data_IF_307398807558
#
_entry.id   IF_307398807558
#
_cell.length_a   1.000
_cell.length_b   1.000
_cell.length_c   1.000
_cell.angle_alpha   90.00
_cell.angle_beta   90.00
_cell.angle_gamma   90.00
#
_symmetry.space_group_name_H-M   'P 1'
#
loop_
_entity.id
_entity.type
_entity.pdbx_description
1 polymer ?
#
# COMPACT_ATOMS: atom_id res chain seq x y z
N UNK A 1 24.61 -39.57 36.41
CA UNK A 1 23.66 -39.72 36.14
C UNK A 1 22.52 -38.94 36.19
N UNK A 2 22.22 -38.17 35.11
CA UNK A 2 21.28 -37.16 34.65
C UNK A 2 21.04 -35.41 34.44
N UNK A 3 21.55 -35.37 33.18
CA UNK A 3 21.34 -34.46 32.42
C UNK A 3 19.77 -33.50 32.74
N UNK A 4 19.94 -32.02 33.09
CA UNK A 4 18.81 -31.27 33.08
C UNK A 4 19.15 -29.77 32.36
N UNK A 5 19.58 -29.65 31.37
CA UNK A 5 19.74 -28.28 30.89
C UNK A 5 17.83 -28.07 30.30
N UNK A 6 17.47 -26.74 31.53
CA UNK A 6 15.72 -26.20 31.26
C UNK A 6 16.71 -25.08 30.17
N UNK A 7 15.23 -24.62 29.40
CA UNK A 7 15.92 -23.02 28.95
C UNK A 7 16.54 -23.53 27.80
N UNK A 8 15.54 -24.13 26.54
CA UNK A 8 15.85 -23.74 25.04
C UNK A 8 14.31 -22.89 25.13
N UNK A 9 13.85 -21.90 24.54
CA UNK A 9 12.26 -22.08 24.43
C UNK A 9 12.01 -20.46 24.16
N UNK A 10 12.81 -19.57 24.07
CA UNK A 10 12.06 -18.12 24.09
C UNK A 10 12.17 -17.55 22.72
N UNK A 11 13.14 -17.93 21.58
CA UNK A 11 13.20 -17.69 20.60
C UNK A 11 12.23 -17.67 19.19
N UNK A 12 11.26 -18.84 19.48
CA UNK A 12 10.13 -18.97 19.15
C UNK A 12 8.89 -18.03 18.88
N UNK A 13 9.01 -17.33 20.00
CA UNK A 13 7.67 -17.06 20.19
C UNK A 13 7.29 -15.59 19.03
N UNK A 14 8.65 -14.61 19.27
CA UNK A 14 8.99 -13.60 18.84
C UNK A 14 8.49 -14.05 17.18
N UNK A 15 9.78 -14.79 16.77
CA UNK A 15 9.52 -15.20 14.82
C UNK A 15 8.11 -15.56 14.58
N UNK A 16 7.29 -16.20 15.36
CA UNK A 16 5.89 -16.65 14.95
C UNK A 16 5.18 -15.98 15.00
N UNK A 17 4.67 -15.12 15.72
CA UNK A 17 4.36 -13.77 16.10
C UNK A 17 4.40 -12.49 14.75
N UNK A 18 5.34 -12.06 14.58
CA UNK A 18 6.10 -11.38 13.34
C UNK A 18 5.57 -11.69 11.88
N UNK A 19 6.20 -13.28 12.09
CA UNK A 19 5.28 -13.88 10.85
C UNK A 19 3.76 -13.90 10.37
N UNK A 20 3.01 -13.81 11.64
CA UNK A 20 1.76 -14.11 11.30
C UNK A 20 1.52 -12.42 11.42
N UNK A 21 1.49 -11.33 11.71
CA UNK A 21 1.62 -10.07 11.67
C UNK A 21 1.96 -9.78 10.04
N UNK A 22 2.60 -9.98 9.23
CA UNK A 22 3.14 -10.12 7.91
C UNK A 22 2.20 -10.44 7.00
N UNK A 23 1.80 -12.13 8.10
CA UNK A 23 0.49 -12.58 6.88
C UNK A 23 -0.93 -11.95 7.42
N UNK A 24 -0.93 -11.22 8.47
CA UNK A 24 -2.38 -10.63 8.51
C UNK A 24 -2.44 -9.03 7.76
N UNK A 25 -0.84 -8.26 7.56
CA UNK A 25 -1.08 -6.97 6.71
C UNK A 25 -0.80 -7.83 5.00
N UNK A 26 -0.36 -8.72 4.37
CA UNK A 26 -0.64 -9.30 3.30
C UNK A 26 -2.76 -9.44 2.61
N UNK A 27 -3.07 -10.29 3.75
CA UNK A 27 -4.16 -10.32 3.68
C UNK A 27 -5.32 -9.09 3.82
N UNK A 28 -4.66 -7.95 4.77
CA UNK A 28 -5.54 -6.96 4.33
C UNK A 28 -5.48 -5.83 3.23
N UNK A 29 -3.87 -6.45 2.88
CA UNK A 29 -3.63 -5.87 1.08
C UNK A 29 -4.65 -6.30 0.45
N UNK A 30 -4.59 -7.47 0.25
CA UNK A 30 -5.78 -8.59 -0.43
C UNK A 30 -6.77 -8.18 -0.60
N UNK A 31 -7.42 -7.95 0.61
CA UNK A 31 -8.81 -7.55 0.98
C UNK A 31 -9.18 -6.17 0.56
N UNK A 32 -8.26 -4.84 0.80
CA UNK A 32 -8.17 -3.99 0.09
C UNK A 32 -8.27 -3.67 -1.22
N UNK A 33 -7.35 -4.62 -2.04
CA UNK A 33 -7.32 -4.70 -3.45
C UNK A 33 -8.81 -5.62 -3.97
N UNK A 34 -9.03 -5.94 -3.53
CA UNK A 34 -9.96 -7.00 -3.92
C UNK A 34 -11.53 -6.07 -3.79
N UNK A 35 -11.78 -5.64 -2.56
CA UNK A 35 -12.82 -4.76 -2.84
C UNK A 35 -13.00 -3.09 -2.52
N UNK A 36 -11.68 -2.65 -3.29
CA UNK A 36 -11.75 -1.30 -3.98
C UNK A 36 -12.12 -1.28 -5.20
N UNK A 37 -13.27 -0.99 -5.84
CA UNK A 37 -13.77 -0.52 -6.93
C UNK A 37 -12.92 1.15 -7.39
N UNK A 38 -11.65 0.73 -8.14
CA UNK A 38 -10.90 2.36 -8.74
C UNK A 38 -12.15 3.22 -9.57
N UNK A 39 -12.20 3.99 -9.07
CA UNK A 39 -13.04 5.70 -9.70
C UNK A 39 -12.25 5.77 -11.40
N UNK A 40 -13.75 6.16 -11.85
CA UNK A 40 -13.05 5.93 -13.43
C UNK A 40 -13.19 7.19 -13.73
N UNK A 41 -13.30 8.35 -12.72
CA UNK A 41 -12.65 10.03 -12.43
C UNK A 41 -12.44 10.45 -11.36
N UNK A 42 -11.33 11.44 -11.29
CA UNK A 42 -11.03 11.82 -10.13
C UNK A 42 -10.83 13.49 -10.70
N UNK A 43 -11.24 14.43 -9.81
CA UNK A 43 -11.22 15.53 -9.68
C UNK A 43 -9.66 16.25 -9.41
N UNK A 44 -9.31 17.33 -10.24
CA UNK A 44 -7.35 17.18 -10.14
C UNK A 44 -8.12 18.95 -9.90
N UNK A 45 -6.42 19.27 -9.38
CA UNK A 45 -6.29 20.69 -9.61
C UNK A 45 -6.18 21.42 -10.76
N UNK A 46 -6.48 22.36 -10.69
CA UNK A 46 -6.08 23.32 -12.20
C UNK A 46 -4.72 23.96 -12.64
N UNK A 47 -3.92 23.96 -11.46
CA UNK A 47 -2.78 23.98 -11.50
C UNK A 47 -1.81 22.98 -11.21
N UNK A 48 -1.81 21.26 -10.91
CA UNK A 48 -0.77 20.12 -10.93
C UNK A 48 -0.21 19.83 -12.20
N UNK A 49 0.57 20.40 -12.25
CA UNK A 49 1.63 20.01 -13.32
C UNK A 49 1.75 18.47 -13.51
N UNK A 50 1.99 17.68 -12.43
CA UNK A 50 2.13 15.99 -12.38
C UNK A 50 1.07 15.17 -12.14
N UNK A 51 0.18 15.56 -12.06
CA UNK A 51 -1.45 14.61 -11.99
C UNK A 51 -0.95 14.44 -10.85
N UNK A 52 -0.31 14.00 -9.73
CA UNK A 52 -0.41 12.92 -8.62
C UNK A 52 -0.73 13.79 -7.34
N UNK A 53 -1.28 15.12 -7.37
CA UNK A 53 -1.68 15.73 -6.66
C UNK A 53 -3.35 15.75 -6.71
N UNK A 54 -4.10 15.45 -5.75
CA UNK A 54 -5.84 14.93 -6.14
C UNK A 54 -6.46 16.31 -4.89
N UNK A 55 -7.50 16.77 -5.45
CA UNK A 55 -8.23 17.75 -4.67
C UNK A 55 -8.56 16.89 -3.08
N UNK A 56 -8.56 17.36 -1.53
CA UNK A 56 -9.27 16.61 -0.86
C UNK A 56 -10.96 17.08 -0.80
N UNK A 57 -11.85 16.29 -1.86
CA UNK A 57 -13.29 16.21 -2.07
C UNK A 57 -13.98 15.20 -1.66
N UNK A 58 -15.19 14.39 -1.83
CA UNK A 58 -15.87 13.64 -1.80
C UNK A 58 -15.76 12.65 -2.45
N UNK A 59 -15.53 13.06 -3.82
CA UNK A 59 -15.21 11.97 -5.17
C UNK A 59 -13.80 11.25 -4.83
N UNK A 60 -12.69 11.88 -4.38
CA UNK A 60 -11.50 11.18 -4.35
C UNK A 60 -10.79 10.73 -3.22
N UNK A 61 -12.05 11.14 -2.12
CA UNK A 61 -11.89 10.64 -1.01
C UNK A 61 -11.93 8.92 -0.65
N UNK A 62 -12.30 8.27 -1.74
CA UNK A 62 -12.09 6.70 -1.51
C UNK A 62 -10.93 6.43 -2.08
N UNK A 63 -10.13 7.14 -3.23
CA UNK A 63 -8.87 7.01 -3.72
C UNK A 63 -8.13 7.10 -2.62
N UNK A 64 -7.91 8.08 -2.40
CA UNK A 64 -6.91 9.07 -0.86
C UNK A 64 -6.84 7.73 0.44
N UNK A 65 -8.25 7.30 0.76
CA UNK A 65 -8.39 6.71 1.66
C UNK A 65 -7.73 5.50 1.25
N UNK A 66 -7.59 4.56 0.30
CA UNK A 66 -7.05 3.80 -0.26
C UNK A 66 -5.57 3.95 -0.51
N UNK A 67 -4.95 4.55 -0.77
CA UNK A 67 -3.72 5.19 -1.01
C UNK A 67 -3.22 5.44 0.82
N UNK A 68 -3.32 5.75 1.63
CA UNK A 68 -3.43 5.80 2.85
C UNK A 68 -3.38 4.45 3.11
N UNK A 69 -4.26 4.03 3.22
CA UNK A 69 -4.26 2.49 3.70
C UNK A 69 -3.16 1.75 3.08
N UNK A 70 -2.49 1.70 1.77
CA UNK A 70 -1.74 1.00 1.61
C UNK A 70 -0.11 1.56 2.07
N UNK A 71 0.25 2.84 2.21
CA UNK A 71 1.03 3.80 3.31
C UNK A 71 0.76 3.25 4.49
N UNK A 72 -0.23 2.78 5.07
CA UNK A 72 0.02 2.39 6.39
C UNK A 72 0.52 1.28 6.62
N UNK A 73 -0.10 0.18 5.91
CA UNK A 73 0.25 -1.31 5.79
C UNK A 73 2.06 -1.57 5.39
N UNK A 74 2.65 -0.38 4.87
CA UNK A 74 4.01 0.12 4.42
C UNK A 74 4.72 0.09 5.87
N UNK A 75 4.22 1.25 6.55
CA UNK A 75 4.45 1.19 7.67
C UNK A 75 4.88 0.36 8.99
N UNK A 76 3.55 -0.47 8.54
CA UNK A 76 3.15 -1.10 9.62
C UNK A 76 4.28 -2.40 9.67
N UNK A 77 4.36 -2.91 8.24
CA UNK A 77 5.47 -4.01 7.67
C UNK A 77 6.79 -3.50 8.08
N UNK A 78 7.21 -1.97 8.16
CA UNK A 78 8.83 -1.42 8.63
C UNK A 78 8.77 -1.90 9.71
N UNK A 79 7.83 -1.61 10.52
CA UNK A 79 7.87 -2.02 12.20
C UNK A 79 7.86 -2.84 12.50
N UNK A 80 8.20 -4.13 11.85
CA UNK A 80 7.86 -5.88 12.23
C UNK A 80 9.35 -6.14 12.60
N UNK A 81 10.02 -6.08 13.50
CA UNK A 81 11.47 -6.98 13.65
C UNK A 81 11.26 -8.26 13.32
N UNK A 82 12.21 -8.49 12.25
CA UNK A 82 12.50 -10.14 11.46
C UNK A 82 13.68 -10.62 12.37
N UNK A 83 14.09 -10.47 13.57
CA UNK A 83 15.58 -11.01 14.50
C UNK A 83 16.11 -11.79 13.38
N UNK A 84 16.75 -11.42 12.63
CA UNK A 84 17.62 -11.80 11.72
C UNK A 84 17.30 -12.91 11.05
N UNK A 85 15.93 -13.47 11.33
CA UNK A 85 15.26 -14.78 10.40
C UNK A 85 15.20 -14.77 9.37
N UNK A 86 16.19 -15.56 8.40
CA UNK A 86 16.00 -15.32 6.76
C UNK A 86 14.47 -15.15 5.96
N UNK A 87 14.01 -16.26 6.70
CA UNK A 87 12.91 -16.59 5.69
C UNK A 87 11.66 -15.30 6.47
N UNK A 88 11.86 -14.59 7.36
CA UNK A 88 10.74 -13.83 7.93
C UNK A 88 10.98 -12.64 6.66
N UNK A 89 13.04 -12.27 6.66
CA UNK A 89 13.18 -10.66 6.17
C UNK A 89 13.03 -11.01 4.93
N UNK A 90 12.66 -12.32 3.67
CA UNK A 90 12.52 -12.45 2.31
C UNK A 90 10.69 -12.92 2.41
N UNK A 91 9.92 -12.81 3.14
CA UNK A 91 8.57 -12.82 3.57
C UNK A 91 8.03 -11.11 3.92
N UNK A 92 8.79 -10.22 4.02
CA UNK A 92 8.60 -9.16 5.00
C UNK A 92 9.01 -8.42 3.22
N UNK A 93 9.94 -8.72 2.53
CA UNK A 93 10.63 -7.98 1.46
C UNK A 93 9.95 -8.48 0.43
N UNK A 94 8.67 -9.48 0.40
CA UNK A 94 7.75 -9.60 -0.70
C UNK A 94 6.54 -8.98 -0.43
N UNK A 95 6.47 -9.17 0.67
CA UNK A 95 4.85 -8.28 1.11
C UNK A 95 5.59 -6.96 0.67
N UNK A 96 6.31 -6.48 0.94
CA UNK A 96 6.66 -5.11 0.72
C UNK A 96 6.78 -4.63 -0.93
N UNK A 97 6.91 -5.82 -1.77
CA UNK A 97 7.21 -5.50 -3.11
C UNK A 97 5.47 -5.67 -3.66
N UNK A 98 4.81 -6.44 -2.74
CA UNK A 98 3.31 -6.89 -3.10
C UNK A 98 2.68 -4.88 -3.13
N UNK A 99 2.75 -4.85 -1.58
CA UNK A 99 2.32 -3.08 -1.57
C UNK A 99 2.90 -1.63 -2.58
N UNK A 100 3.99 -2.08 -2.59
CA UNK A 100 4.39 -1.31 -3.63
C UNK A 100 4.09 -1.43 -5.24
N UNK A 101 3.97 -2.71 -5.23
CA UNK A 101 2.90 -2.49 -6.98
C UNK A 101 1.79 -2.90 -7.09
N UNK A 102 1.01 -2.23 -5.60
CA UNK A 102 -0.67 -2.25 -5.69
C UNK A 102 -0.43 -0.56 -5.88
N UNK A 103 0.49 0.04 -4.87
CA UNK A 103 0.60 1.36 -5.31
C UNK A 103 1.09 1.73 -6.14
N UNK A 104 1.95 1.32 -7.12
CA UNK A 104 2.10 1.86 -8.55
C UNK A 104 1.30 1.53 -9.49
N UNK A 105 0.21 0.50 -9.29
CA UNK A 105 -1.28 0.32 -10.21
C UNK A 105 -2.00 1.54 -9.77
N UNK A 106 -1.83 2.11 -8.74
CA UNK A 106 -2.93 3.04 -8.11
C UNK A 106 -2.47 4.48 -8.62
N UNK A 107 -1.25 4.80 -8.51
CA UNK A 107 -0.28 6.06 -9.14
C UNK A 107 -1.08 5.86 -10.67
N UNK A 108 -0.36 4.47 -11.65
CA UNK A 108 -0.89 4.60 -12.93
C UNK A 108 -1.85 4.82 -13.43
N UNK A 109 -3.28 4.51 -12.84
CA UNK A 109 -4.46 4.91 -12.98
C UNK A 109 -4.57 6.38 -12.74
N UNK A 110 -4.14 6.67 -11.80
CA UNK A 110 -4.30 8.22 -11.66
C UNK A 110 -3.79 9.05 -12.46
N UNK A 111 -2.68 8.81 -13.13
CA UNK A 111 -2.29 9.58 -14.17
C UNK A 111 -2.70 9.15 -15.11
N UNK A 112 -3.18 7.92 -16.20
CA UNK A 112 -4.49 7.56 -16.67
C UNK A 112 -5.66 8.86 -16.63
N UNK A 113 -5.84 8.68 -15.90
CA UNK A 113 -7.07 10.52 -15.48
C UNK A 113 -6.37 11.25 -15.80
N UNK A 114 -5.47 11.69 -15.37
CA UNK A 114 -4.62 12.84 -15.62
C UNK A 114 -4.52 13.35 -17.10
N UNK A 115 -4.53 12.32 -17.77
CA UNK A 115 -3.52 12.89 -19.01
C UNK A 115 -5.41 13.08 -20.21
N UNK A 116 -6.38 11.81 -19.22
CA UNK A 116 -7.48 12.18 -20.01
C UNK A 116 -8.19 13.06 -19.51
N UNK A 117 -7.57 13.89 -18.28
CA UNK A 117 -8.19 15.27 -17.92
C UNK A 117 -7.61 16.50 -18.37
N UNK A 118 -6.61 16.35 -19.23
CA UNK A 118 -5.74 17.18 -19.53
C UNK A 118 -6.21 17.42 -20.69
N UNK A 119 -6.10 16.73 -22.03
CA UNK A 119 -7.05 16.46 -22.99
C UNK A 119 -8.00 16.59 -23.13
N UNK A 120 -9.22 16.55 -22.48
CA UNK A 120 -10.64 17.02 -22.65
C UNK A 120 -10.29 18.26 -22.36
N UNK A 121 -9.54 19.26 -21.77
CA UNK A 121 -9.43 20.57 -21.56
C UNK A 121 -8.65 21.25 -22.19
N UNK A 122 -7.69 20.38 -23.25
CA UNK A 122 -6.79 21.38 -24.50
C UNK A 122 -7.63 21.22 -25.25
N UNK A 123 -8.74 20.22 -25.60
CA UNK A 123 -9.71 20.25 -26.80
C UNK A 123 -11.14 20.83 -26.51
N UNK A 124 -10.91 21.53 -25.42
CA UNK A 124 -12.36 22.95 -25.04
C UNK A 124 -11.61 24.47 -25.45
N UNK A 125 -11.67 24.55 -26.74
CA UNK A 125 -11.49 26.02 -26.91
C UNK A 125 -12.50 27.19 -26.29
N UNK A 126 -12.49 27.60 -25.63
CA UNK A 126 -12.82 29.03 -25.44
C UNK A 126 -14.07 28.77 -24.15
N UNK A 127 -13.36 29.55 -22.80
CA UNK A 127 -14.21 29.87 -21.56
C UNK A 127 -13.29 31.07 -21.34
N UNK A 128 -13.15 32.01 -22.23
CA UNK A 128 -13.05 33.78 -21.41
C UNK A 128 -14.49 34.46 -21.55
#
# INVERSE_FOLDING_TARGET
MGQRSPFSGSDSAPIRTASTDIDNILDELITYVKRFKCPFELDFPTNTEDGLILLNNEKNRPFIDQLRRFDGLRTRLAEIQTHDDEQLEAKRRATNVAIGRALFRMKEHQLKLYHQYTEANVHRPGRI
#
